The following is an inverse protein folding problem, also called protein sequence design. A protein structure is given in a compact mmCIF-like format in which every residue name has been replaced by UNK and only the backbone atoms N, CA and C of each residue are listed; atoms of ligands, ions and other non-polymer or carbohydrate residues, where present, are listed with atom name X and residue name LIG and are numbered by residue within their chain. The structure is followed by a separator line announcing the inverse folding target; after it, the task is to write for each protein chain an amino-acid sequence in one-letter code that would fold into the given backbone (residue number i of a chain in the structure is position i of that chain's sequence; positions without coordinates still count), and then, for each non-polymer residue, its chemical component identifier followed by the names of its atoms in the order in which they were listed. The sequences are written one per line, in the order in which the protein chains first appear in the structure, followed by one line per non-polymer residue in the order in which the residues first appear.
data_IF_447508708963
#
_entry.id   IF_447508708963
#
_cell.length_a   1.000
_cell.length_b   1.000
_cell.length_c   1.000
_cell.angle_alpha   90.00
_cell.angle_beta   90.00
_cell.angle_gamma   90.00
#
_symmetry.space_group_name_H-M   'P 1'
#
loop_
_entity.id
_entity.type
_entity.pdbx_description
1 polymer ?
#
# COMPACT_ATOMS: atom_id res chain seq x y z
N UNK A 1 -0.57 -10.29 -12.41
CA UNK A 1 -1.76 -10.23 -12.72
C UNK A 1 -2.58 -10.04 -10.93
N UNK A 2 -3.65 -8.70 -10.85
CA UNK A 2 -4.40 -9.00 -9.32
C UNK A 2 -5.40 -10.24 -9.24
N UNK A 3 -5.83 -10.17 -8.11
CA UNK A 3 -7.10 -11.39 -7.48
C UNK A 3 -7.63 -10.89 -7.66
N UNK A 4 -9.00 -11.37 -6.68
CA UNK A 4 -10.37 -11.02 -5.69
C UNK A 4 -9.82 -11.59 -4.77
N UNK A 5 -10.03 -10.62 -3.71
CA UNK A 5 -9.56 -10.59 -2.03
C UNK A 5 -8.12 -9.83 -1.95
N UNK A 6 -7.39 -9.53 -2.90
CA UNK A 6 -6.06 -8.62 -3.20
C UNK A 6 -6.25 -7.35 -2.64
N UNK A 7 -5.08 -7.18 -1.57
CA UNK A 7 -4.87 -5.26 -1.13
C UNK A 7 -3.81 -4.95 -2.32
N UNK A 8 -4.58 -3.91 -2.85
CA UNK A 8 -3.83 -2.89 -3.18
C UNK A 8 -3.47 -1.68 -3.33
N UNK A 9 -2.64 -0.98 -3.50
CA UNK A 9 -2.25 0.60 -3.33
C UNK A 9 -2.44 1.34 -4.23
N UNK A 10 -3.26 2.62 -4.18
CA UNK A 10 -4.03 3.08 -5.16
C UNK A 10 -2.54 4.46 -5.29
N UNK A 11 -1.24 3.93 -6.58
CA UNK A 11 -0.24 4.87 -7.00
C UNK A 11 -0.64 6.26 -7.59
N UNK A 12 -1.95 6.25 -8.06
CA UNK A 12 -2.26 7.38 -8.96
C UNK A 12 -3.95 7.82 -9.06
N UNK A 13 -4.18 8.89 -7.96
CA UNK A 13 -5.04 9.46 -7.76
C UNK A 13 -5.30 10.70 -8.62
N UNK A 14 -4.13 10.76 -9.53
CA UNK A 14 -4.95 11.82 -10.53
C UNK A 14 -5.90 11.93 -11.03
N UNK A 15 -6.38 13.32 -11.22
CA UNK A 15 -7.60 13.81 -12.36
C UNK A 15 -6.97 13.41 -13.91
N UNK A 16 -7.67 13.02 -14.41
CA UNK A 16 -7.76 13.44 -15.84
C UNK A 16 -9.14 14.33 -16.12
N UNK A 17 -9.05 15.52 -16.03
CA UNK A 17 -9.99 16.71 -16.47
C UNK A 17 -11.09 16.99 -15.64
N UNK A 18 -12.04 15.94 -15.04
CA UNK A 18 -13.47 16.66 -14.92
C UNK A 18 -13.81 15.68 -13.66
N UNK A 19 -13.78 15.47 -12.37
CA UNK A 19 -14.92 14.76 -11.16
C UNK A 19 -14.56 13.31 -11.05
N UNK A 20 -13.51 13.07 -9.59
CA UNK A 20 -14.33 12.39 -8.48
C UNK A 20 -14.20 11.09 -8.45
N UNK A 21 -13.38 9.96 -8.33
CA UNK A 21 -13.25 8.93 -7.77
C UNK A 21 -13.39 8.83 -6.31
N UNK A 22 -12.81 8.28 -5.16
CA UNK A 22 -13.23 8.32 -4.07
C UNK A 22 -11.65 8.20 -3.47
N UNK A 23 -11.08 7.68 -4.76
CA UNK A 23 -9.28 7.42 -4.58
C UNK A 23 -8.10 8.31 -3.96
N UNK A 24 -7.65 7.45 -2.76
CA UNK A 24 -6.32 8.52 -2.45
C UNK A 24 -5.33 8.13 -2.48
N UNK A 25 -4.12 8.49 -2.97
CA UNK A 25 -3.23 8.17 -3.21
C UNK A 25 -2.51 7.58 -1.97
N UNK A 26 -1.67 6.36 -1.98
CA UNK A 26 -1.14 5.46 -0.85
C UNK A 26 -1.95 4.95 -0.14
N UNK A 27 -3.64 5.12 -0.33
CA UNK A 27 -4.74 4.30 0.32
C UNK A 27 -4.95 3.19 -0.01
N UNK A 28 -4.95 1.85 0.56
CA UNK A 28 -5.11 0.66 -0.10
C UNK A 28 -6.62 0.26 -0.17
N UNK A 29 -6.68 -0.85 -0.59
CA UNK A 29 -8.23 -1.30 -1.57
C UNK A 29 -8.13 -2.61 -1.35
N UNK A 30 -9.45 -3.28 -0.83
CA UNK A 30 -9.41 -4.98 -1.57
C UNK A 30 -10.11 -4.75 -3.15
N UNK A 31 -9.36 -5.76 -3.90
CA UNK A 31 -10.23 -6.03 -5.04
C UNK A 31 -11.22 -7.38 -4.86
N UNK A 32 -12.87 -6.80 -5.65
CA UNK A 32 -13.18 -7.67 -5.53
C UNK A 32 -13.92 -8.05 -6.86
N UNK A 33 -13.56 -7.71 -7.41
CA UNK A 33 -14.01 -7.78 -8.90
C UNK A 33 -13.41 -7.03 -10.28
N UNK A 34 -13.58 -7.53 -11.31
CA UNK A 34 -12.85 -6.86 -12.25
C UNK A 34 -14.39 -6.59 -13.80
N UNK A 35 -13.54 -5.32 -14.47
CA UNK A 35 -14.80 -5.26 -15.28
C UNK A 35 -14.25 -5.87 -16.40
N UNK A 36 -15.11 -6.94 -16.70
CA UNK A 36 -15.06 -7.79 -18.09
C UNK A 36 -14.59 -7.52 -19.61
N UNK A 37 -14.75 -5.58 -19.75
CA UNK A 37 -13.86 -5.29 -20.93
C UNK A 37 -12.76 -4.35 -20.97
N UNK A 38 -12.42 -3.97 -19.63
CA UNK A 38 -10.89 -3.80 -19.86
C UNK A 38 -9.91 -4.00 -18.16
N UNK A 39 -10.06 -4.96 -17.54
CA UNK A 39 -9.79 -5.63 -16.27
C UNK A 39 -9.47 -4.59 -15.27
N UNK A 40 -10.25 -3.70 -15.29
CA UNK A 40 -10.20 -2.60 -13.99
C UNK A 40 -11.04 -3.36 -13.04
N UNK A 41 -10.09 -2.41 -11.93
CA UNK A 41 -10.38 -2.90 -10.88
C UNK A 41 -11.67 -2.88 -9.97
N UNK A 42 -12.80 -3.17 -9.26
CA UNK A 42 -13.71 -3.01 -8.58
C UNK A 42 -13.24 -3.15 -6.89
N UNK A 43 -13.43 -2.22 -5.95
CA UNK A 43 -13.06 -2.14 -4.83
C UNK A 43 -14.17 -1.94 -3.95
N UNK A 44 -13.56 -3.08 -3.19
CA UNK A 44 -14.81 -2.96 -2.12
C UNK A 44 -15.33 -1.68 -1.04
N UNK A 45 -14.33 -1.01 -1.02
CA UNK A 45 -14.49 0.58 -0.23
C UNK A 45 -14.72 1.47 -0.93
N UNK A 46 -14.42 1.47 -2.31
CA UNK A 46 -14.91 2.72 -3.26
C UNK A 46 -15.24 2.32 -4.59
N UNK A 47 -16.67 2.50 -4.64
CA UNK A 47 -17.44 2.71 -6.43
C UNK A 47 -16.73 3.70 -7.66
N UNK A 48 -16.23 3.18 -8.07
CA UNK A 48 -16.11 4.40 -9.50
C UNK A 48 -17.57 5.13 -10.26
N UNK A 49 -17.41 5.94 -9.32
CA UNK A 49 -18.81 6.65 -9.92
C UNK A 49 -19.30 7.16 -11.03
N UNK A 50 -18.60 6.67 -12.19
CA UNK A 50 -18.63 7.47 -13.70
C UNK A 50 -18.39 6.24 -14.71
N UNK A 51 -17.88 4.82 -14.01
CA UNK A 51 -17.71 4.19 -14.99
C UNK A 51 -18.96 3.06 -14.83
N UNK A 52 -19.66 2.18 -15.99
CA UNK A 52 -20.96 1.61 -15.82
C UNK A 52 -20.60 0.32 -15.36
N UNK A 53 -19.38 0.14 -15.61
CA UNK A 53 -19.14 -1.10 -14.13
C UNK A 53 -18.61 -0.83 -12.71
N UNK A 54 -18.61 0.39 -12.67
CA UNK A 54 -18.04 0.71 -11.14
C UNK A 54 -16.87 0.32 -10.58
N UNK A 55 -15.36 0.16 -11.79
CA UNK A 55 -14.25 -0.09 -11.89
C UNK A 55 -13.65 0.89 -12.01
N UNK A 56 -12.05 0.82 -11.56
CA UNK A 56 -10.92 1.91 -11.78
C UNK A 56 -10.05 1.51 -12.66
N UNK A 57 -9.42 2.35 -13.34
CA UNK A 57 -8.33 1.93 -14.16
C UNK A 57 -6.88 0.82 -13.66
N UNK A 58 -6.22 -0.35 -14.09
CA UNK A 58 -5.60 -1.59 -13.50
C UNK A 58 -4.33 -0.54 -12.87
N UNK A 59 -3.58 0.00 -13.89
CA UNK A 59 -2.50 1.39 -14.23
C UNK A 59 -2.28 2.25 -13.26
N UNK A 60 -3.33 2.53 -12.04
CA UNK A 60 -3.62 2.76 -11.13
C UNK A 60 -3.40 2.40 -9.45
N UNK A 61 -3.08 1.03 -9.75
CA UNK A 61 -3.13 0.84 -8.42
C UNK A 61 -1.70 -0.42 -8.72
N UNK A 62 -0.74 -0.65 -7.44
CA UNK A 62 0.27 -1.77 -7.32
C UNK A 62 0.13 -2.59 -6.31
N UNK A 63 0.35 -3.71 -6.85
CA UNK A 63 0.48 -4.73 -5.40
C UNK A 63 0.90 -4.47 -4.02
N UNK A 64 0.65 -4.77 -3.03
CA UNK A 64 0.86 -4.51 -1.60
C UNK A 64 1.82 -5.77 -1.81
N UNK A 65 3.65 -5.26 -1.32
CA UNK A 65 4.35 -6.97 -1.01
C UNK A 65 4.71 -6.58 0.61
N UNK A 66 3.72 -7.81 1.27
CA UNK A 66 4.29 -7.60 2.76
C UNK A 66 4.95 -8.50 3.08
N UNK A 67 5.79 -9.29 2.43
CA UNK A 67 6.95 -9.97 1.95
C UNK A 67 8.09 -9.15 2.43
N UNK A 68 8.38 -7.61 1.34
CA UNK A 68 9.10 -7.14 1.36
C UNK A 68 9.01 -5.91 2.64
N UNK A 69 7.25 -5.61 3.08
CA UNK A 69 7.18 -4.62 3.84
C UNK A 69 7.57 -5.06 5.27
N UNK A 70 7.79 -6.68 5.76
CA UNK A 70 7.80 -7.35 6.85
C UNK A 70 9.38 -7.76 6.80
N UNK A 71 10.23 -7.77 5.51
CA UNK A 71 11.43 -7.91 5.70
C UNK A 71 12.43 -6.29 6.55
N UNK A 72 11.65 -5.36 5.75
CA UNK A 72 11.82 -4.33 5.79
C UNK A 72 11.91 -3.75 7.03
N UNK A 73 10.58 -4.05 7.85
CA UNK A 73 10.22 -3.97 10.00
C UNK A 73 11.26 -4.83 10.15
N UNK A 74 11.69 -5.76 10.18
CA UNK A 74 12.38 -6.69 10.92
C UNK A 74 14.15 -6.04 10.71
N UNK A 75 14.60 -5.52 9.50
CA UNK A 75 15.76 -4.90 9.73
C UNK A 75 16.03 -3.78 10.79
N UNK A 76 14.33 -2.72 10.53
CA UNK A 76 14.21 -1.72 11.07
C UNK A 76 14.72 -1.69 12.80
N UNK A 77 13.62 -3.25 13.47
CA UNK A 77 14.20 -3.53 14.74
C UNK A 77 15.22 -4.23 14.89
N UNK A 78 16.01 -4.73 14.27
CA UNK A 78 16.92 -4.96 14.45
C UNK A 78 18.16 -3.87 14.51
N UNK A 79 18.11 -2.58 13.71
CA UNK A 79 18.70 -1.60 13.95
C UNK A 79 18.98 -1.14 15.36
N UNK A 80 17.20 -0.39 15.90
CA UNK A 80 16.75 -0.36 16.62
C UNK A 80 17.40 -0.69 18.37
N UNK A 81 17.54 -2.45 18.25
CA UNK A 81 17.88 -3.02 19.17
C UNK A 81 20.14 -3.06 19.46
N UNK A 82 20.19 -2.89 18.38
CA UNK A 82 21.56 -2.29 18.32
C UNK A 82 22.07 -0.91 18.62
N UNK A 83 21.32 -0.13 18.62
CA UNK A 83 21.74 1.19 19.17
C UNK A 83 21.27 1.33 20.59
N UNK A 84 20.26 0.59 21.03
CA UNK A 84 19.90 0.89 22.73
C UNK A 84 21.49 -0.15 23.07
N UNK A 85 21.81 -1.34 22.61
CA UNK A 85 22.75 -1.95 23.03
C UNK A 85 24.16 -0.94 23.52
N UNK A 86 24.24 -0.68 22.08
CA UNK A 86 25.97 0.52 21.96
C UNK A 86 25.09 1.54 23.21
N UNK A 87 24.79 2.45 23.42
CA UNK A 87 24.16 3.26 24.39
C UNK A 87 24.25 2.84 25.52
N UNK A 88 24.14 1.68 26.10
CA UNK A 88 24.39 1.00 27.08
C UNK A 88 25.62 0.70 27.59
N UNK A 89 26.16 -0.30 26.54
CA UNK A 89 27.90 -0.04 26.78
C UNK A 89 28.21 1.11 26.70
N UNK A 90 28.42 2.04 26.33
CA UNK A 90 28.81 3.51 26.46
C UNK A 90 28.74 3.55 27.53
N UNK A 91 27.84 3.99 28.22
CA UNK A 91 27.46 4.37 29.66
C UNK A 91 28.45 3.16 30.66
N UNK A 92 28.14 2.83 30.93
CA UNK A 92 29.46 1.76 31.86
C UNK A 92 30.29 1.72 31.78
N UNK A 93 31.10 2.20 30.84
CA UNK A 93 32.51 2.65 30.46
C UNK A 93 33.15 4.02 31.30
N UNK A 94 31.91 5.17 30.71
CA UNK A 94 31.84 6.41 32.01
C UNK A 94 32.17 6.78 33.16
N UNK A 95 31.30 5.44 33.98
CA UNK A 95 31.13 5.22 34.66
C UNK A 95 31.87 4.46 36.30
N UNK A 96 33.31 4.38 35.32
CA UNK A 96 34.61 3.74 35.99
C UNK A 96 35.28 4.64 36.01
#
# INVERSE_FOLDING_TARGET
MFKIGEMVVCVDARRRWYKLGNLKENEMYTVVGFNPYDDGLVLKETKSIRSGHNAYARDRFRKVDYDFANNVLSDIKKEHHNHHSEKLSLKSEKTK
#
